data_IF_339770445039
#
_entry.id   IF_339770445039
#
_cell.length_a   1.000
_cell.length_b   1.000
_cell.length_c   1.000
_cell.angle_alpha   90.00
_cell.angle_beta   90.00
_cell.angle_gamma   90.00
#
_symmetry.space_group_name_H-M   'P 1'
#
loop_
_entity.id
_entity.type
_entity.pdbx_description
1 polymer ?
#
# COMPACT_ATOMS: atom_id res chain seq x y z
N UNK A 1 -26.07 -29.34 45.49
CA UNK A 1 -25.89 -28.00 45.63
C UNK A 1 -25.04 -27.75 44.20
N UNK A 2 -25.78 -27.27 43.15
CA UNK A 2 -25.34 -26.85 41.61
C UNK A 2 -24.82 -25.39 41.67
N UNK A 3 -23.57 -25.32 41.58
CA UNK A 3 -23.40 -23.94 41.79
C UNK A 3 -23.00 -23.43 40.29
N UNK A 4 -24.00 -22.05 39.93
CA UNK A 4 -24.42 -21.82 39.17
C UNK A 4 -23.14 -20.58 38.73
N UNK A 5 -21.81 -21.32 38.11
CA UNK A 5 -20.83 -20.36 37.23
C UNK A 5 -21.65 -19.24 36.39
N UNK A 6 -21.52 -18.13 36.72
CA UNK A 6 -21.67 -16.60 35.88
C UNK A 6 -20.68 -16.53 35.14
N UNK A 7 -21.62 -16.21 33.62
CA UNK A 7 -20.98 -16.10 32.52
C UNK A 7 -19.38 -14.98 33.08
N UNK A 8 -18.57 -15.24 32.85
CA UNK A 8 -17.18 -14.51 32.56
C UNK A 8 -17.53 -13.09 31.37
N UNK A 9 -17.86 -12.01 31.80
CA UNK A 9 -17.66 -10.64 31.10
C UNK A 9 -17.05 -10.06 29.99
N UNK A 10 -17.09 -10.91 28.72
CA UNK A 10 -16.39 -9.87 28.02
C UNK A 10 -15.71 -9.03 28.57
N UNK A 11 -14.49 -8.80 27.99
CA UNK A 11 -13.80 -7.07 27.82
C UNK A 11 -14.19 -5.97 27.62
N UNK A 12 -13.71 -5.10 27.74
CA UNK A 12 -14.89 -3.85 27.37
C UNK A 12 -13.87 -3.56 26.11
N UNK A 13 -14.25 -2.63 25.49
CA UNK A 13 -13.37 -2.36 23.70
C UNK A 13 -12.34 -1.75 24.31
N UNK A 14 -11.97 -1.14 25.16
CA UNK A 14 -10.71 -0.52 25.45
C UNK A 14 -9.47 -1.88 25.79
N UNK A 15 -10.07 -2.84 26.55
CA UNK A 15 -9.51 -3.78 26.99
C UNK A 15 -8.67 -4.66 25.71
N UNK A 16 -9.88 -5.08 24.66
CA UNK A 16 -9.94 -5.07 23.46
C UNK A 16 -8.49 -4.59 22.35
N UNK A 17 -8.54 -3.50 22.00
CA UNK A 17 -7.74 -2.29 21.76
C UNK A 17 -6.23 -2.21 22.38
N UNK A 18 -5.80 -2.63 23.78
CA UNK A 18 -4.68 -3.04 24.23
C UNK A 18 -4.03 -4.65 23.85
N UNK A 19 -5.03 -5.17 23.55
CA UNK A 19 -4.68 -6.99 23.10
C UNK A 19 -3.97 -6.90 21.59
N UNK A 20 -5.01 -5.74 20.67
CA UNK A 20 -4.18 -5.77 19.41
C UNK A 20 -2.95 -5.72 19.04
N UNK A 21 -2.64 -6.11 17.65
CA UNK A 21 -1.31 -5.71 16.77
C UNK A 21 -1.22 -4.78 16.24
N UNK A 22 -0.59 -3.64 16.34
CA UNK A 22 -0.59 -2.24 15.78
C UNK A 22 -1.12 -2.17 14.92
N UNK A 23 -0.62 -3.08 13.47
CA UNK A 23 -1.64 -3.01 12.29
C UNK A 23 -3.04 -3.16 12.48
N UNK A 24 -3.49 -3.73 13.10
CA UNK A 24 -5.00 -3.85 13.47
C UNK A 24 -5.60 -2.38 14.18
N UNK A 25 -4.75 -1.95 14.96
CA UNK A 25 -5.11 -0.89 15.58
C UNK A 25 -5.33 0.56 14.49
N UNK A 26 -3.91 0.33 13.74
CA UNK A 26 -4.05 1.28 12.55
C UNK A 26 -5.19 0.69 11.53
N UNK A 27 -5.79 0.14 11.02
CA UNK A 27 -6.63 -0.61 10.11
C UNK A 27 -8.26 -0.06 10.53
N UNK A 28 -8.34 -0.07 11.90
CA UNK A 28 -9.30 0.54 13.16
C UNK A 28 -9.38 1.75 13.00
N UNK A 29 -8.52 2.94 12.64
CA UNK A 29 -8.82 4.34 12.35
C UNK A 29 -8.72 4.50 10.91
N UNK A 30 -7.81 4.00 9.93
CA UNK A 30 -7.48 4.24 8.85
C UNK A 30 -9.03 3.71 7.97
N UNK A 31 -9.64 2.74 8.20
CA UNK A 31 -10.65 2.58 7.87
C UNK A 31 -12.26 2.21 8.62
N UNK A 32 -12.25 3.31 9.10
CA UNK A 32 -13.64 3.25 10.49
C UNK A 32 -14.40 4.30 9.59
N UNK A 33 -15.18 3.15 8.79
CA UNK A 33 -16.29 3.95 8.20
C UNK A 33 -17.80 4.91 9.34
N UNK A 34 -17.47 4.42 10.55
CA UNK A 34 -18.26 5.09 11.63
C UNK A 34 -18.01 6.67 11.91
N UNK A 35 -16.75 7.14 11.78
CA UNK A 35 -16.35 8.11 11.56
C UNK A 35 -17.34 9.23 10.61
N UNK A 36 -18.01 8.53 9.59
CA UNK A 36 -18.15 9.30 8.34
C UNK A 36 -17.32 9.83 7.41
N UNK A 37 -17.68 10.15 6.20
CA UNK A 37 -16.68 10.44 4.79
C UNK A 37 -15.26 11.76 5.48
N UNK A 38 -15.86 13.08 6.28
CA UNK A 38 -15.48 14.44 6.18
C UNK A 38 -14.45 13.72 7.36
N UNK A 39 -14.69 13.21 8.56
CA UNK A 39 -13.65 12.76 9.46
C UNK A 39 -12.38 12.06 8.99
N UNK A 40 -12.85 10.67 8.26
CA UNK A 40 -11.97 9.49 7.37
C UNK A 40 -11.29 10.72 6.37
N UNK A 41 -11.31 11.70 5.30
CA UNK A 41 -10.94 12.50 4.79
C UNK A 41 -9.44 13.18 5.89
N UNK A 42 -9.96 13.88 5.92
CA UNK A 42 -9.17 14.47 7.24
C UNK A 42 -8.17 13.19 8.10
N UNK A 43 -8.10 12.18 8.88
CA UNK A 43 -7.43 11.13 8.85
C UNK A 43 -6.16 11.28 7.72
N UNK A 44 -6.96 10.53 6.38
CA UNK A 44 -6.20 10.50 5.13
C UNK A 44 -4.71 11.58 4.94
N UNK A 45 -5.83 12.57 5.43
CA UNK A 45 -4.71 13.96 4.12
C UNK A 45 -3.49 13.88 5.52
N UNK A 46 -3.97 13.95 6.84
CA UNK A 46 -3.00 14.33 7.57
C UNK A 46 -1.97 13.32 7.26
N UNK A 47 -2.40 11.56 7.58
CA UNK A 47 -1.02 10.95 7.44
C UNK A 47 -0.52 11.17 6.32
N UNK A 48 -1.35 11.54 4.80
CA UNK A 48 -0.26 11.58 3.43
C UNK A 48 0.81 12.56 3.75
N UNK A 49 0.57 13.56 4.63
CA UNK A 49 1.14 14.72 5.10
C UNK A 49 2.73 14.22 5.32
N UNK A 50 2.29 13.44 6.56
CA UNK A 50 3.38 13.04 6.90
C UNK A 50 4.27 11.74 6.47
N UNK A 51 3.62 10.88 5.67
CA UNK A 51 4.30 9.86 4.72
C UNK A 51 4.96 10.63 3.53
N UNK A 52 4.51 11.70 2.98
CA UNK A 52 5.19 12.26 2.02
C UNK A 52 6.36 13.00 2.84
N UNK A 53 6.44 13.50 4.24
CA UNK A 53 7.53 13.95 4.98
C UNK A 53 8.82 12.75 4.99
N UNK A 54 7.96 11.61 5.35
CA UNK A 54 9.17 10.49 6.06
C UNK A 54 9.59 10.05 3.82
N UNK A 55 8.96 9.73 2.92
CA UNK A 55 9.76 9.85 1.94
C UNK A 55 10.64 10.65 1.44
N UNK A 56 10.66 11.85 1.85
CA UNK A 56 11.45 13.08 1.03
C UNK A 56 12.66 13.12 1.91
N UNK A 57 13.00 12.37 3.15
CA UNK A 57 13.77 11.90 4.05
C UNK A 57 14.69 10.40 3.44
N UNK A 58 14.10 9.93 3.52
CA UNK A 58 14.49 8.10 2.77
C UNK A 58 15.51 8.84 1.55
N UNK A 59 14.53 9.05 0.53
CA UNK A 59 14.66 9.40 -0.96
C UNK A 59 16.08 10.11 -1.18
N UNK A 60 16.33 11.05 -0.18
CA UNK A 60 17.96 11.89 -0.11
C UNK A 60 18.78 11.08 0.06
N UNK A 61 18.78 9.92 1.00
CA UNK A 61 19.69 9.18 1.02
C UNK A 61 19.18 7.75 1.01
N UNK A 62 19.07 7.05 -0.21
CA UNK A 62 18.35 6.11 -0.49
C UNK A 62 19.26 4.75 -0.86
N UNK A 63 20.62 4.92 -0.49
CA UNK A 63 21.18 3.67 0.01
C UNK A 63 21.68 3.90 1.23
N UNK A 64 21.23 4.28 1.92
CA UNK A 64 21.25 4.29 3.14
C UNK A 64 20.19 3.16 4.00
N UNK A 65 20.90 1.97 4.98
CA UNK A 65 19.50 1.58 5.51
C UNK A 65 19.33 2.08 6.73
N UNK A 66 17.86 2.76 6.69
CA UNK A 66 17.21 3.07 8.27
C UNK A 66 16.60 1.95 8.76
N UNK A 67 17.22 1.42 10.13
CA UNK A 67 16.46 0.47 10.65
C UNK A 67 16.27 1.06 12.30
N UNK A 68 15.45 0.35 12.71
CA UNK A 68 15.26 0.54 14.57
C UNK A 68 14.23 -0.31 15.16
N UNK A 69 13.88 -0.12 16.21
CA UNK A 69 12.06 -0.70 16.64
C UNK A 69 11.39 0.84 15.75
N UNK A 70 9.75 -0.26 15.79
CA UNK A 70 8.66 0.80 15.38
C UNK A 70 8.52 2.10 16.38
N UNK A 71 8.83 2.31 17.58
CA UNK A 71 8.85 3.19 18.41
C UNK A 71 9.99 4.18 18.27
N UNK A 72 11.33 3.60 18.10
CA UNK A 72 12.28 4.40 17.52
C UNK A 72 12.22 5.39 16.29
N UNK A 73 11.54 4.53 15.24
CA UNK A 73 11.55 5.15 13.70
C UNK A 73 10.04 6.15 14.41
N UNK A 74 9.31 5.74 15.11
CA UNK A 74 8.09 7.34 15.05
C UNK A 74 8.62 8.27 15.80
N UNK A 75 9.79 7.87 16.76
CA UNK A 75 10.33 9.49 17.65
C UNK A 75 11.06 9.81 15.86
N UNK A 76 11.84 9.11 15.58
CA UNK A 76 13.05 10.13 14.32
C UNK A 76 12.23 10.58 13.44
N UNK A 77 11.19 10.24 12.81
CA UNK A 77 10.49 11.21 11.71
C UNK A 77 9.46 11.66 12.54
N UNK A 78 9.52 11.96 13.93
CA UNK A 78 8.20 13.09 14.70
C UNK A 78 7.02 12.55 14.03
N UNK A 79 6.36 11.40 14.42
CA UNK A 79 5.18 10.63 13.87
C UNK A 79 4.34 10.06 14.92
N UNK A 80 3.57 10.27 14.99
CA UNK A 80 2.98 8.94 16.17
C UNK A 80 2.97 7.23 15.77
N UNK A 81 2.94 6.19 16.44
CA UNK A 81 3.29 5.19 16.48
C UNK A 81 2.08 4.64 15.25
N UNK A 82 0.87 5.08 15.43
CA UNK A 82 -0.39 4.71 14.25
C UNK A 82 0.15 4.75 12.96
N UNK A 83 0.72 6.51 12.86
CA UNK A 83 1.29 6.87 11.06
C UNK A 83 2.85 5.79 10.93
N UNK A 84 3.45 5.78 12.13
CA UNK A 84 4.38 5.13 11.66
C UNK A 84 4.10 3.49 11.22
N UNK A 85 3.06 2.73 11.86
CA UNK A 85 2.67 1.56 11.84
C UNK A 85 2.12 1.70 9.82
N UNK A 86 1.23 2.94 9.73
CA UNK A 86 0.59 2.87 8.35
C UNK A 86 1.51 3.07 7.71
N UNK A 87 2.57 4.01 8.15
CA UNK A 87 3.62 3.90 6.98
C UNK A 87 4.80 2.38 6.76
N UNK A 88 4.74 1.39 8.02
CA UNK A 88 5.60 0.67 7.35
C UNK A 88 4.76 -0.56 6.84
N UNK A 89 3.53 -0.58 6.91
CA UNK A 89 2.51 -1.26 6.15
C UNK A 89 2.34 -0.69 4.69
N UNK A 90 2.51 0.64 4.04
CA UNK A 90 2.29 0.89 2.92
C UNK A 90 3.53 0.74 2.11
N UNK A 91 4.66 1.28 2.68
CA UNK A 91 6.18 0.66 2.27
C UNK A 91 6.40 -0.79 2.13
N UNK A 92 5.68 -1.79 2.82
CA UNK A 92 6.60 -2.95 2.92
C UNK A 92 6.70 -3.95 1.79
N UNK A 93 5.68 -3.89 0.72
CA UNK A 93 6.00 -4.78 -0.90
C UNK A 93 7.50 -3.97 -1.46
N UNK A 94 7.29 -3.04 -0.93
CA UNK A 94 8.74 -2.35 -1.76
C UNK A 94 10.38 -2.31 -1.19
N UNK A 95 10.30 -3.53 -0.06
CA UNK A 95 11.55 -3.20 0.88
C UNK A 95 12.01 -4.42 0.28
N UNK A 96 13.73 -4.33 0.57
CA UNK A 96 14.52 -5.91 0.20
C UNK A 96 14.21 -6.51 0.88
N UNK A 97 13.73 -7.03 2.16
CA UNK A 97 13.36 -7.96 3.14
C UNK A 97 12.13 -7.15 3.56
N UNK A 98 10.92 -8.08 3.30
CA UNK A 98 9.78 -7.07 4.49
C UNK A 98 9.55 -7.57 5.96
N UNK A 99 9.19 -6.22 6.30
CA UNK A 99 8.64 -6.54 7.80
C UNK A 99 7.35 -7.14 8.13
N UNK A 100 7.77 -7.45 9.99
CA UNK A 100 6.54 -8.99 10.39
C UNK A 100 5.52 -7.65 10.44
N UNK A 101 4.81 -7.01 9.73
CA UNK A 101 3.75 -6.07 9.88
C UNK A 101 2.56 -6.58 10.78
N UNK A 102 2.46 -8.05 9.91
CA UNK A 102 1.03 -8.48 11.17
C UNK A 102 1.17 -8.78 12.62
N UNK A 103 2.62 -8.85 13.06
CA UNK A 103 3.27 -9.23 14.30
C UNK A 103 3.79 -8.28 14.90
N UNK A 104 3.49 -6.94 14.29
CA UNK A 104 3.87 -6.14 14.87
C UNK A 104 3.62 -5.19 16.29
N UNK A 105 4.98 -5.00 17.46
CA UNK A 105 4.64 -4.22 18.21
C UNK A 105 5.78 -2.90 18.76
N UNK A 106 5.65 -1.97 19.51
CA UNK A 106 6.24 -1.41 19.20
C UNK A 106 7.54 -1.04 19.11
N UNK A 107 8.68 -2.29 19.70
CA UNK A 107 9.80 -2.74 20.11
C UNK A 107 10.25 -4.18 19.20
N UNK A 108 8.94 -3.95 18.23
CA UNK A 108 10.11 -4.98 16.91
C UNK A 108 10.61 -4.38 16.20
N UNK A 109 11.84 -5.20 16.06
CA UNK A 109 12.91 -4.36 14.94
C UNK A 109 12.16 -4.59 13.35
N UNK A 110 12.32 -3.45 13.08
CA UNK A 110 12.07 -3.35 11.08
C UNK A 110 13.07 -2.29 11.41
N UNK A 111 13.38 -2.52 8.81
CA UNK A 111 14.06 -1.91 8.61
C UNK A 111 13.38 -0.98 7.49
N UNK A 112 13.65 0.02 6.27
CA UNK A 112 13.42 0.77 5.79
C UNK A 112 14.42 0.55 4.33
N UNK A 113 15.19 -0.68 4.57
CA UNK A 113 15.94 -0.53 3.31
C UNK A 113 15.18 -1.27 2.04
N UNK A 114 14.67 -0.52 1.08
CA UNK A 114 13.75 -0.61 -0.49
C UNK A 114 14.51 -0.96 -1.29
N UNK A 115 13.55 -1.11 -2.14
CA UNK A 115 13.98 -1.33 -3.64
C UNK A 115 13.91 -0.11 -4.28
N UNK A 116 14.57 0.59 -4.84
CA UNK A 116 14.38 1.88 -5.61
C UNK A 116 13.37 1.96 -6.44
N UNK A 117 13.49 0.83 -7.77
CA UNK A 117 12.19 0.81 -8.75
C UNK A 117 11.12 -0.04 -8.11
N UNK A 118 11.04 -0.90 -7.39
CA UNK A 118 10.27 -1.33 -7.03
C UNK A 118 9.13 -0.42 -5.94
N UNK A 119 9.78 0.06 -5.38
CA UNK A 119 9.26 1.36 -4.75
C UNK A 119 8.45 2.48 -5.73
N UNK A 120 8.86 2.96 -6.37
CA UNK A 120 8.45 3.71 -7.27
C UNK A 120 7.47 3.30 -8.59
N UNK A 121 7.73 1.91 -8.62
CA UNK A 121 6.48 1.11 -9.29
C UNK A 121 4.80 1.23 -8.49
N UNK A 122 5.44 0.80 -6.89
CA UNK A 122 4.16 0.21 -6.33
C UNK A 122 3.77 1.78 -5.87
N UNK A 123 4.53 3.05 -5.90
CA UNK A 123 3.75 4.21 -5.98
C UNK A 123 2.54 4.82 -7.03
N UNK A 124 3.46 4.38 -8.40
CA UNK A 124 2.72 4.64 -9.66
C UNK A 124 1.63 3.26 -9.51
N UNK A 125 1.23 2.41 -9.03
CA UNK A 125 0.72 1.70 -9.10
C UNK A 125 -0.83 1.56 -8.05
N UNK A 126 -0.42 2.65 -7.19
CA UNK A 126 -1.26 2.98 -6.25
C UNK A 126 -1.92 4.57 -6.31
N UNK A 127 -1.42 5.07 -7.83
CA UNK A 127 -1.86 6.15 -7.95
C UNK A 127 -1.16 7.19 -7.04
N UNK A 128 -0.51 7.52 -6.78
CA UNK A 128 0.46 8.15 -5.68
C UNK A 128 1.35 9.32 -6.47
N UNK A 129 0.61 10.07 -6.88
CA UNK A 129 1.42 11.21 -7.75
C UNK A 129 1.97 12.03 -6.83
N UNK A 130 1.39 12.53 -5.35
CA UNK A 130 2.53 13.19 -4.51
C UNK A 130 3.44 12.62 -4.05
N UNK A 131 3.87 11.26 -4.28
CA UNK A 131 4.86 10.50 -4.29
C UNK A 131 5.81 10.16 -5.20
N UNK A 132 5.12 9.81 -5.94
CA UNK A 132 6.26 9.39 -7.73
C UNK A 132 6.70 10.92 -8.71
N UNK A 133 6.10 12.14 -7.80
CA UNK A 133 6.39 13.35 -8.42
C UNK A 133 7.61 13.95 -7.41
N UNK A 134 8.18 13.54 -6.29
CA UNK A 134 9.13 13.65 -5.79
C UNK A 134 9.91 14.52 -6.47
N UNK A 135 10.66 15.56 -5.89
CA UNK A 135 12.21 15.71 -6.76
C UNK A 135 12.78 15.21 -6.30
N UNK A 136 13.28 14.28 -4.82
CA UNK A 136 13.91 13.66 -4.68
C UNK A 136 14.47 12.89 -5.84
N UNK A 137 13.87 11.84 -6.33
CA UNK A 137 13.57 11.39 -7.38
C UNK A 137 14.78 11.59 -8.55
N UNK A 138 14.88 12.99 -9.01
CA UNK A 138 15.74 13.23 -9.55
C UNK A 138 17.27 12.87 -8.93
N UNK A 139 17.44 12.75 -7.76
CA UNK A 139 18.79 12.13 -7.51
C UNK A 139 19.19 10.80 -7.65
N UNK A 140 17.89 10.12 -7.94
CA UNK A 140 18.00 8.66 -8.43
C UNK A 140 17.94 8.02 -9.42
N UNK A 141 16.75 8.57 -10.42
CA UNK A 141 16.21 8.11 -11.71
C UNK A 141 16.66 9.57 -12.32
N UNK A 142 17.08 9.26 -13.99
CA UNK A 142 16.87 10.26 -14.76
C UNK A 142 15.45 10.72 -15.08
N UNK A 143 14.74 11.54 -16.22
CA UNK A 143 13.13 11.62 -16.28
C UNK A 143 12.92 10.39 -16.98
N UNK A 144 14.34 10.06 -18.31
CA UNK A 144 13.38 9.11 -19.19
C UNK A 144 13.18 7.30 -18.59
N UNK A 145 14.60 7.76 -17.49
CA UNK A 145 14.23 6.15 -16.53
C UNK A 145 12.91 5.89 -15.38
N UNK A 146 12.57 7.16 -15.07
CA UNK A 146 11.60 7.92 -14.95
C UNK A 146 9.94 7.54 -15.44
N UNK A 147 10.45 8.00 -16.62
CA UNK A 147 9.11 7.77 -17.92
C UNK A 147 9.03 5.82 -17.88
N UNK A 148 9.99 5.34 -18.50
CA UNK A 148 9.70 4.22 -18.61
C UNK A 148 10.17 3.12 -17.97
N UNK A 149 10.04 3.26 -16.19
CA UNK A 149 9.09 3.09 -15.12
C UNK A 149 7.86 3.07 -15.18
N UNK A 150 7.21 4.11 -15.05
CA UNK A 150 5.56 4.45 -14.91
C UNK A 150 4.95 3.75 -16.19
N UNK A 151 5.69 3.80 -17.63
CA UNK A 151 5.00 2.88 -18.22
C UNK A 151 4.94 1.43 -18.32
N UNK A 152 6.38 1.07 -17.99
CA UNK A 152 5.85 -0.01 -17.36
C UNK A 152 4.87 -0.93 -16.51
N UNK A 153 4.26 0.01 -15.89
CA UNK A 153 3.79 -0.09 -14.48
C UNK A 153 2.77 0.03 -14.92
N UNK A 154 2.42 1.12 -15.27
CA UNK A 154 0.76 1.12 -16.46
C UNK A 154 0.50 0.10 -17.40
N UNK A 155 1.60 -0.42 -18.22
CA UNK A 155 0.83 -1.40 -18.99
C UNK A 155 1.00 -2.56 -18.17
N UNK A 156 1.63 -2.88 -17.12
CA UNK A 156 1.32 -4.03 -15.99
C UNK A 156 -0.42 -4.35 -15.89
N UNK A 157 -0.86 -3.08 -14.97
CA UNK A 157 -2.18 -3.21 -14.75
C UNK A 157 -3.03 -3.23 -16.18
N UNK A 158 -2.76 -2.80 -17.40
CA UNK A 158 -3.56 -2.66 -18.06
C UNK A 158 -4.25 -3.80 -18.44
N UNK A 159 -5.24 -4.52 -18.69
CA UNK A 159 -6.29 -5.46 -19.24
C UNK A 159 -6.33 -5.05 -20.82
N UNK A 160 -5.65 -5.80 -21.31
CA UNK A 160 -5.86 -6.10 -22.76
C UNK A 160 -7.30 -6.99 -22.92
N UNK A 161 -8.34 -6.16 -23.15
CA UNK A 161 -9.52 -7.06 -23.56
C UNK A 161 -9.18 -7.44 -24.60
N UNK A 162 -9.57 -9.08 -25.14
CA UNK A 162 -9.62 -9.52 -26.35
C UNK A 162 -10.15 -8.64 -27.59
N UNK A 163 -9.73 -8.38 -28.79
CA UNK A 163 -10.18 -8.03 -29.49
C UNK A 163 -11.72 -8.71 -29.56
N UNK A 164 -12.80 -7.41 -29.84
CA UNK A 164 -14.41 -7.80 -29.87
C UNK A 164 -14.49 -8.55 -31.38
N UNK A 165 -14.73 -9.80 -31.80
CA UNK A 165 -15.06 -10.22 -32.93
C UNK A 165 -16.15 -9.46 -33.71
N UNK A 166 -16.70 -8.95 -34.28
CA UNK A 166 -17.99 -8.49 -34.74
C UNK A 166 -18.53 -9.12 -35.72
N UNK A 167 -19.82 -9.59 -35.84
CA UNK A 167 -20.27 -10.10 -36.87
C UNK A 167 -19.82 -10.05 -38.36
N UNK A 168 -19.64 -9.32 -38.93
CA UNK A 168 -18.87 -9.57 -40.39
C UNK A 168 -17.60 -9.43 -40.86
N UNK A 169 -16.80 -9.73 -39.48
CA UNK A 169 -15.16 -9.79 -39.41
C UNK A 169 -14.73 -10.90 -39.95
N UNK A 170 -14.01 -11.65 -40.20
CA UNK A 170 -13.31 -12.39 -40.92
C UNK A 170 -13.35 -13.31 -39.84
N UNK A 171 -13.64 -14.72 -39.98
CA UNK A 171 -13.85 -15.77 -39.42
C UNK A 171 -12.33 -16.15 -38.54
N UNK A 172 -12.13 -16.03 -37.21
CA UNK A 172 -10.98 -16.26 -36.11
C UNK A 172 -10.89 -17.59 -36.46
N UNK A 173 -11.03 -18.45 -37.12
CA UNK A 173 -11.08 -20.30 -37.29
C UNK A 173 -10.56 -19.99 -38.11
N UNK A 174 -9.63 -18.99 -39.24
CA UNK A 174 -8.84 -19.02 -40.99
C UNK A 174 -10.16 -19.79 -41.68
N UNK A 175 -11.67 -19.83 -41.84
CA UNK A 175 -12.02 -20.08 -42.49
C UNK A 175 -12.74 -19.71 -43.97
N UNK A 176 -12.35 -18.01 -44.30
CA UNK A 176 -12.16 -17.40 -44.97
C UNK A 176 -13.78 -16.76 -44.81
N UNK A 177 -14.70 -16.95 -44.12
CA UNK A 177 -15.98 -16.64 -44.06
C UNK A 177 -16.04 -15.31 -42.94
N UNK A 178 -17.19 -14.70 -43.21
CA UNK A 178 -17.11 -13.68 -41.82
C UNK A 178 -17.96 -14.83 -40.72
N UNK A 179 -17.90 -14.04 -39.70
CA UNK A 179 -17.79 -14.35 -38.11
C UNK A 179 -19.20 -14.92 -38.02
N UNK A 180 -20.50 -14.41 -38.13
CA UNK A 180 -21.70 -14.76 -37.98
C UNK A 180 -22.65 -15.51 -39.20
N UNK A 181 -21.71 -16.04 -40.02
CA UNK A 181 -21.73 -17.26 -41.21
C UNK A 181 -20.82 -17.94 -40.94
N UNK A 182 -19.80 -18.48 -39.30
CA UNK A 182 -19.20 -19.27 -38.94
C UNK A 182 -19.19 -19.88 -37.89
N UNK A 183 -18.59 -19.15 -36.74
CA UNK A 183 -18.25 -19.63 -35.50
C UNK A 183 -19.11 -18.90 -34.85
N UNK A 184 -19.83 -17.37 -35.43
CA UNK A 184 -20.77 -16.93 -34.43
C UNK A 184 -22.05 -17.25 -34.68
N UNK A 185 -22.61 -18.32 -35.15
CA UNK A 185 -24.16 -18.51 -35.49
C UNK A 185 -24.69 -19.57 -34.12
#
# INVERSE_FOLDING_TARGET
MHTRKTPERAPGRKVWLSIMALLEKWREVAYNEELGTEKLKQVWNAYFQKEKEIYMQLLKNPDEEVSGTVKELSDKYDVSLMTMTGFLDGINDSLVTPNPIEEMEEDTPVSLKFDKELLYKNMVAADADWLYNLEEWNGIFDEDKRKALYKEQKASTTIVKEAKVYPNDPCPCGSGKKYKKCCGR
#
